data_IF_497802533449
#
_entry.id   IF_497802533449
#
_cell.length_a   1.000
_cell.length_b   1.000
_cell.length_c   1.000
_cell.angle_alpha   90.00
_cell.angle_beta   90.00
_cell.angle_gamma   90.00
#
_symmetry.space_group_name_H-M   'P 1'
#
loop_
_entity.id
_entity.type
_entity.pdbx_description
1 polymer ?
#
# COMPACT_ATOMS: atom_id res chain seq x y z
N UNK A 1 -11.78 5.06 21.72
CA UNK A 1 -12.54 5.08 20.46
C UNK A 1 -11.24 3.80 19.73
N UNK A 2 -12.25 2.84 19.18
CA UNK A 2 -11.58 1.57 18.84
C UNK A 2 -10.91 1.98 17.14
N UNK A 3 -9.98 1.93 16.97
CA UNK A 3 -9.12 1.93 16.45
C UNK A 3 -9.01 0.58 14.83
N UNK A 4 -9.38 1.18 13.96
CA UNK A 4 -9.38 0.11 12.52
C UNK A 4 -7.85 -0.60 12.16
N UNK A 5 -7.58 -1.88 12.06
CA UNK A 5 -6.58 -2.77 11.61
C UNK A 5 -6.94 -3.27 9.87
N UNK A 6 -5.89 -3.78 9.39
CA UNK A 6 -5.94 -3.23 7.70
C UNK A 6 -5.91 -4.72 7.51
N UNK A 7 -6.35 -5.30 7.03
CA UNK A 7 -6.40 -6.58 6.32
C UNK A 7 -6.36 -6.26 4.92
N UNK A 8 -4.64 -6.34 4.23
CA UNK A 8 -4.80 -6.72 2.88
C UNK A 8 -4.64 -7.85 2.16
N UNK A 9 -5.95 -8.34 1.54
CA UNK A 9 -6.50 -9.44 1.53
C UNK A 9 -6.71 -9.61 -0.13
N UNK A 10 -5.46 -10.15 -0.91
CA UNK A 10 -5.47 -11.27 -1.96
C UNK A 10 -6.24 -11.92 -2.22
N UNK A 11 -7.15 -11.78 -3.13
CA UNK A 11 -8.24 -13.12 -3.05
C UNK A 11 -8.25 -13.99 -4.32
N UNK A 12 -7.46 -13.42 -5.39
CA UNK A 12 -6.43 -13.80 -6.54
C UNK A 12 -5.17 -13.79 -7.30
N UNK A 13 -4.52 -14.73 -7.64
CA UNK A 13 -3.19 -14.04 -8.63
C UNK A 13 -3.90 -13.68 -9.58
N UNK A 14 -4.90 -13.69 -10.21
CA UNK A 14 -5.34 -13.61 -11.69
C UNK A 14 -5.47 -12.23 -12.07
N UNK A 15 -5.15 -11.68 -13.31
CA UNK A 15 -4.98 -10.66 -13.84
C UNK A 15 -4.59 -10.24 -14.99
N UNK A 16 -5.34 -9.37 -15.35
CA UNK A 16 -5.33 -8.96 -17.24
C UNK A 16 -4.22 -8.10 -17.15
N UNK A 17 -3.34 -8.05 -16.50
CA UNK A 17 -2.08 -7.38 -16.56
C UNK A 17 -0.77 -8.01 -16.52
N UNK A 18 0.29 -7.43 -16.71
CA UNK A 18 1.88 -8.34 -16.47
C UNK A 18 2.80 -7.18 -16.07
N UNK A 19 2.42 -6.41 -15.33
CA UNK A 19 3.16 -5.54 -14.74
C UNK A 19 4.66 -6.01 -14.77
N UNK A 20 5.53 -5.11 -15.22
CA UNK A 20 7.44 -5.73 -14.94
C UNK A 20 7.68 -5.02 -13.66
N UNK A 21 7.34 -4.47 -12.60
CA UNK A 21 7.67 -4.44 -11.29
C UNK A 21 6.53 -4.89 -10.58
N UNK A 22 6.01 -5.91 -11.05
CA UNK A 22 4.48 -6.77 -9.93
C UNK A 22 5.37 -7.56 -9.33
N UNK A 23 5.16 -7.68 -7.86
CA UNK A 23 5.61 -8.57 -7.03
C UNK A 23 4.87 -10.11 -6.94
N UNK A 24 3.58 -10.15 -7.74
CA UNK A 24 3.55 -11.66 -7.79
C UNK A 24 3.71 -12.00 -8.97
N UNK A 25 4.24 -11.27 -9.98
CA UNK A 25 4.91 -12.08 -11.07
C UNK A 25 6.36 -11.94 -11.70
N UNK A 26 7.20 -10.90 -10.31
CA UNK A 26 8.12 -10.89 -10.85
C UNK A 26 9.23 -11.89 -10.78
N UNK A 27 8.71 -13.02 -10.14
CA UNK A 27 9.99 -14.62 -10.43
C UNK A 27 9.90 -15.61 -11.12
N UNK A 28 8.59 -15.68 -11.74
CA UNK A 28 8.13 -16.55 -12.33
C UNK A 28 6.46 -16.09 -13.64
N UNK A 29 7.08 -16.08 -14.49
CA UNK A 29 6.15 -15.43 -15.40
C UNK A 29 5.19 -16.76 -15.94
N UNK A 30 6.20 -18.23 -15.53
CA UNK A 30 4.83 -19.56 -15.39
C UNK A 30 4.17 -20.18 -14.14
N UNK A 31 4.26 -18.89 -12.76
CA UNK A 31 3.48 -19.04 -12.09
C UNK A 31 2.11 -19.72 -12.01
N UNK A 32 2.18 -21.04 -11.19
CA UNK A 32 0.11 -21.28 -10.89
C UNK A 32 -0.47 -19.81 -10.15
N UNK A 33 -1.84 -19.82 -10.78
CA UNK A 33 -2.46 -18.64 -10.55
C UNK A 33 -3.50 -19.17 -9.36
N UNK A 34 -2.98 -19.25 -7.69
CA UNK A 34 -4.10 -19.35 -6.53
C UNK A 34 -4.95 -18.25 -6.85
N UNK A 35 -6.04 -18.72 -6.64
CA UNK A 35 -7.63 -18.01 -6.32
C UNK A 35 -7.88 -18.80 -4.93
N UNK A 36 -8.22 -17.95 -4.02
CA UNK A 36 -9.20 -17.94 -2.64
C UNK A 36 -10.31 -19.17 -2.93
N UNK A 37 -11.01 -20.25 -2.53
CA UNK A 37 -12.19 -20.74 -2.64
C UNK A 37 -13.14 -19.79 -2.07
N UNK A 38 -14.89 -19.83 -2.43
CA UNK A 38 -15.33 -18.84 -1.23
C UNK A 38 -15.50 -20.00 0.33
N UNK A 39 -15.26 -21.00 0.80
CA UNK A 39 -15.44 -21.13 1.63
C UNK A 39 -14.16 -20.78 2.47
N UNK A 40 -13.09 -20.51 1.78
CA UNK A 40 -11.93 -20.04 2.28
C UNK A 40 -12.02 -19.11 2.55
N UNK A 41 -12.44 -18.11 2.02
CA UNK A 41 -12.96 -17.13 2.03
C UNK A 41 -13.68 -16.66 3.23
N UNK A 42 -15.13 -17.34 3.50
CA UNK A 42 -15.61 -17.21 4.63
C UNK A 42 -14.77 -17.54 5.58
N UNK A 43 -13.99 -18.75 6.13
CA UNK A 43 -13.46 -18.50 7.09
C UNK A 43 -11.94 -18.01 7.39
N UNK A 44 -11.48 -17.07 6.38
CA UNK A 44 -10.73 -16.07 6.28
C UNK A 44 -11.30 -14.74 7.02
N UNK A 45 -12.42 -14.59 6.25
CA UNK A 45 -13.42 -13.90 6.93
C UNK A 45 -13.71 -13.50 8.28
N UNK A 46 -13.89 -14.55 8.72
CA UNK A 46 -14.29 -15.23 10.69
C UNK A 46 -13.01 -14.89 11.11
N UNK A 47 -11.98 -15.75 10.68
CA UNK A 47 -10.75 -15.33 11.11
C UNK A 47 -10.88 -13.88 11.95
N UNK A 48 -10.48 -13.07 10.55
CA UNK A 48 -10.51 -11.28 10.65
C UNK A 48 -11.01 -10.78 11.96
N UNK A 49 -12.62 -11.25 11.88
CA UNK A 49 -13.47 -10.70 12.77
C UNK A 49 -12.83 -11.28 14.30
N UNK A 50 -12.70 -11.87 14.37
CA UNK A 50 -12.49 -12.95 15.90
C UNK A 50 -11.19 -11.97 16.26
N UNK A 51 -9.83 -12.22 15.96
CA UNK A 51 -8.77 -11.36 15.31
C UNK A 51 -9.08 -9.80 16.04
N UNK A 52 -11.06 -8.63 15.64
CA UNK A 52 -10.46 -7.94 15.45
C UNK A 52 -11.70 -7.88 16.52
N UNK A 53 -12.17 -9.00 17.08
CA UNK A 53 -12.79 -8.63 18.50
C UNK A 53 -11.83 -9.18 19.58
N UNK A 54 -11.10 -9.86 19.71
CA UNK A 54 -9.96 -10.51 20.80
C UNK A 54 -8.95 -8.79 21.20
N UNK A 55 -8.39 -8.21 19.70
CA UNK A 55 -7.63 -7.18 19.81
C UNK A 55 -7.95 -5.64 20.31
N UNK A 56 -9.70 -5.95 20.32
CA UNK A 56 -10.76 -4.42 20.09
C UNK A 56 -10.34 -3.31 19.19
N UNK A 57 -10.22 -3.89 18.08
CA UNK A 57 -10.10 -3.22 16.65
C UNK A 57 -11.52 -3.13 16.20
N UNK A 58 -11.48 -2.31 15.27
CA UNK A 58 -12.40 -2.26 13.79
C UNK A 58 -12.11 -3.30 12.57
N UNK A 59 -12.61 -3.94 12.12
CA UNK A 59 -11.96 -4.42 10.86
C UNK A 59 -11.57 -3.36 9.22
N UNK A 60 -10.90 -3.32 8.50
CA UNK A 60 -10.63 -2.52 7.52
C UNK A 60 -10.13 -3.16 6.68
N UNK A 61 -11.24 -3.64 4.98
CA UNK A 61 -10.12 -4.31 4.12
C UNK A 61 -9.47 -3.95 2.96
N UNK A 62 -8.33 -4.05 2.55
CA UNK A 62 -7.91 -3.74 1.53
C UNK A 62 -8.06 -5.13 0.37
N UNK A 63 -8.93 -5.11 -0.34
CA UNK A 63 -9.32 -6.05 -1.23
C UNK A 63 -8.60 -5.85 -2.57
N UNK A 64 -7.76 -7.20 -3.04
CA UNK A 64 -6.68 -6.80 -4.11
C UNK A 64 -6.40 -8.52 -4.42
N UNK A 65 -5.25 -8.43 -5.15
CA UNK A 65 -4.74 -9.70 -5.65
C UNK A 65 -4.03 -9.18 -7.22
N UNK A 66 -4.34 -10.38 -8.12
CA UNK A 66 -3.59 -9.56 -9.19
C UNK A 66 -4.87 -8.66 -9.68
N UNK A 67 -5.95 -9.29 -10.18
CA UNK A 67 -6.99 -8.06 -10.08
C UNK A 67 -8.11 -8.99 -9.59
N UNK A 68 -8.26 -8.34 -8.25
CA UNK A 68 -9.68 -8.66 -7.55
C UNK A 68 -11.05 -9.12 -8.66
N UNK A 69 -11.92 -8.50 -9.15
CA UNK A 69 -12.58 -8.07 -10.05
C UNK A 69 -13.00 -9.23 -10.89
N UNK A 70 -11.75 -9.82 -11.14
CA UNK A 70 -11.49 -11.25 -11.78
C UNK A 70 -12.04 -12.84 -11.64
N UNK A 71 -11.69 -12.61 -9.79
CA UNK A 71 -12.54 -13.46 -8.95
C UNK A 71 -13.95 -13.94 -8.84
N UNK A 72 -14.22 -15.17 -9.36
CA UNK A 72 -15.63 -15.24 -9.95
C UNK A 72 -16.70 -15.01 -8.61
N UNK A 73 -15.97 -15.70 -7.39
CA UNK A 73 -17.10 -15.11 -5.96
C UNK A 73 -17.01 -13.55 -5.45
N UNK A 74 -15.98 -12.69 -6.46
CA UNK A 74 -16.18 -11.18 -6.06
C UNK A 74 -16.80 -10.46 -5.29
N UNK A 75 -17.89 -10.81 -6.44
CA UNK A 75 -19.37 -9.95 -5.93
C UNK A 75 -19.96 -10.38 -4.77
N UNK A 76 -19.35 -11.90 -4.11
CA UNK A 76 -19.97 -12.80 -3.03
C UNK A 76 -19.84 -12.39 -1.79
N UNK A 77 -18.31 -11.81 -2.14
CA UNK A 77 -17.39 -11.76 -1.00
C UNK A 77 -18.00 -9.91 -0.54
N UNK A 78 -17.92 -8.90 -1.20
CA UNK A 78 -18.44 -7.97 -1.32
C UNK A 78 -19.84 -7.62 -0.68
N UNK A 79 -21.01 -8.43 -1.44
CA UNK A 79 -22.29 -8.89 -0.26
C UNK A 79 -21.97 -9.67 1.26
N UNK A 80 -20.76 -10.01 1.25
CA UNK A 80 -20.48 -10.63 3.26
C UNK A 80 -20.23 -9.70 3.68
N UNK A 81 -18.94 -8.80 2.84
CA UNK A 81 -18.86 -7.18 3.81
C UNK A 81 -19.96 -6.61 3.98
N UNK A 82 -20.43 -5.96 3.00
CA UNK A 82 -21.84 -5.42 2.93
C UNK A 82 -22.97 -5.87 4.14
N UNK A 83 -22.93 -7.13 4.41
CA UNK A 83 -23.92 -7.24 5.32
C UNK A 83 -23.65 -6.79 6.31
N UNK A 84 -22.08 -7.50 7.19
CA UNK A 84 -21.76 -7.25 8.24
C UNK A 84 -21.12 -5.26 8.54
N UNK A 85 -21.55 -4.60 7.30
CA UNK A 85 -21.61 -3.08 7.30
C UNK A 85 -19.89 -2.90 7.51
N UNK A 86 -19.27 -3.60 7.00
CA UNK A 86 -17.32 -3.18 7.05
C UNK A 86 -17.27 -2.37 5.85
N UNK A 87 -16.41 -1.50 6.36
CA UNK A 87 -15.59 -0.50 5.32
C UNK A 87 -14.45 -1.69 4.55
N UNK A 88 -14.32 -0.99 3.14
CA UNK A 88 -13.33 -1.76 2.47
C UNK A 88 -12.96 -0.76 1.42
N UNK A 89 -11.49 -0.70 0.96
CA UNK A 89 -11.01 -0.30 -0.68
C UNK A 89 -10.63 -1.64 -1.46
N UNK A 90 -11.07 -1.11 -2.75
CA UNK A 90 -10.46 -2.25 -3.74
C UNK A 90 -9.57 -1.49 -4.70
N UNK A 91 -8.06 -2.51 -4.07
CA UNK A 91 -6.90 -2.31 -5.42
C UNK A 91 -7.27 -3.27 -6.63
N UNK A 92 -7.25 -2.30 -7.71
CA UNK A 92 -7.51 -3.71 -8.93
C UNK A 92 -6.87 -2.28 -10.08
N UNK A 93 -7.32 -2.90 -11.40
CA UNK A 93 -6.91 -2.61 -12.42
C UNK A 93 -8.15 -1.26 -13.18
N UNK A 94 -8.19 -1.06 -14.08
CA UNK A 94 -8.87 0.07 -15.05
C UNK A 94 -9.81 -0.32 -15.43
N UNK A 95 -9.29 -1.66 -16.46
CA UNK A 95 -10.28 -2.25 -17.23
C UNK A 95 -11.83 -2.86 -17.66
N UNK A 96 -11.81 -3.24 -16.10
CA UNK A 96 -12.77 -3.53 -15.77
C UNK A 96 -14.03 -2.71 -15.22
N UNK A 97 -13.73 -1.88 -15.38
CA UNK A 97 -14.22 -0.29 -14.91
C UNK A 97 -15.57 0.23 -16.20
N UNK A 98 -16.79 0.71 -15.44
CA UNK A 98 -17.48 1.69 -16.25
C UNK A 98 -18.11 2.14 -14.73
N UNK A 99 -19.45 3.00 -15.58
CA UNK A 99 -20.39 3.96 -14.57
C UNK A 99 -21.37 2.34 -13.95
N UNK A 100 -21.59 1.24 -14.50
CA UNK A 100 -22.28 0.34 -13.84
C UNK A 100 -21.63 -0.58 -12.72
N UNK A 101 -20.61 -0.90 -13.12
CA UNK A 101 -20.18 -1.13 -12.70
C UNK A 101 -19.52 -0.37 -11.38
N UNK A 102 -18.78 0.87 -11.39
CA UNK A 102 -18.47 1.35 -9.87
C UNK A 102 -19.90 1.93 -9.31
N UNK A 103 -20.71 2.05 -10.28
CA UNK A 103 -22.46 2.13 -9.01
C UNK A 103 -22.69 0.80 -8.47
N UNK A 104 -22.32 -0.39 -9.09
CA UNK A 104 -22.36 -1.29 -8.11
C UNK A 104 -21.72 -1.29 -6.97
N UNK A 105 -20.14 -1.30 -6.87
CA UNK A 105 -19.21 -1.80 -5.99
C UNK A 105 -19.69 -0.54 -4.83
N UNK A 106 -20.35 0.42 -5.58
CA UNK A 106 -20.60 1.78 -4.46
C UNK A 106 -22.29 1.30 -3.59
N UNK A 107 -22.77 0.36 -4.33
CA UNK A 107 -23.74 0.02 -3.62
C UNK A 107 -23.51 -1.38 -2.27
N UNK A 108 -22.45 -2.05 -2.88
CA UNK A 108 -21.71 -2.64 -1.89
C UNK A 108 -21.09 -2.38 -1.15
N UNK A 109 -20.74 -0.49 -0.78
CA UNK A 109 -20.21 -0.11 0.21
C UNK A 109 -18.58 -0.18 0.08
N UNK A 110 -18.32 0.08 -0.99
CA UNK A 110 -16.66 0.02 -1.35
C UNK A 110 -16.61 1.65 -1.20
N UNK A 111 -15.85 1.99 -0.20
CA UNK A 111 -15.40 3.64 0.14
C UNK A 111 -14.22 4.08 -0.86
N UNK A 112 -13.62 3.40 -1.25
CA UNK A 112 -12.10 4.10 -2.29
C UNK A 112 -11.81 2.63 -3.34
N UNK A 113 -11.46 3.31 -4.43
CA UNK A 113 -10.91 2.84 -5.47
C UNK A 113 -9.34 3.10 -5.73
N UNK A 114 -8.41 2.36 -5.72
CA UNK A 114 -7.18 2.69 -5.56
C UNK A 114 -6.54 1.92 -7.34
N UNK A 115 -6.73 2.95 -8.15
CA UNK A 115 -5.35 2.52 -9.13
C UNK A 115 -3.94 2.87 -9.31
N UNK A 116 -3.73 2.58 -10.03
CA UNK A 116 -2.19 3.10 -10.03
C UNK A 116 -1.35 3.53 -11.04
N UNK A 117 -0.65 5.07 -11.48
CA UNK A 117 0.28 5.57 -12.18
C UNK A 117 1.34 5.59 -12.31
N UNK A 118 2.19 4.82 -13.08
CA UNK A 118 3.48 4.69 -13.00
C UNK A 118 4.61 5.39 -13.33
N UNK A 119 4.12 6.55 -14.23
CA UNK A 119 4.82 7.61 -14.72
C UNK A 119 3.97 7.91 -16.02
N UNK A 120 4.63 8.91 -17.05
CA UNK A 120 4.00 9.73 -18.23
C UNK A 120 3.48 8.36 -19.12
N UNK A 121 2.53 8.79 -20.15
CA UNK A 121 2.41 7.88 -21.13
C UNK A 121 3.31 7.13 -21.61
N UNK A 122 4.19 7.25 -21.95
CA UNK A 122 5.07 5.92 -22.27
C UNK A 122 5.50 5.08 -21.36
N UNK A 123 5.91 5.79 -20.11
CA UNK A 123 6.60 5.32 -18.94
C UNK A 123 5.65 3.69 -18.52
N UNK A 124 4.63 4.77 -18.28
CA UNK A 124 3.61 3.63 -17.88
C UNK A 124 3.13 2.56 -18.53
N UNK A 125 2.98 2.81 -19.35
CA UNK A 125 2.31 1.83 -21.01
C UNK A 125 3.83 1.15 -20.86
N UNK A 126 5.07 1.34 -20.50
CA UNK A 126 5.81 0.38 -20.25
C UNK A 126 5.58 -0.69 -19.49
N UNK A 127 5.28 0.34 -18.19
CA UNK A 127 5.65 -0.52 -17.06
C UNK A 127 4.30 -1.79 -16.81
N UNK A 128 3.18 -1.46 -17.52
CA UNK A 128 2.08 -2.20 -17.49
C UNK A 128 1.65 -3.06 -18.94
N UNK A 129 0.89 -1.77 -19.65
CA UNK A 129 0.13 -1.75 -20.79
C UNK A 129 -0.11 -1.20 -21.74
N UNK A 130 0.18 -1.02 -23.00
CA UNK A 130 -0.44 0.19 -24.16
C UNK A 130 -1.66 0.44 -23.53
N UNK A 131 -1.91 1.62 -23.81
CA UNK A 131 -3.03 2.18 -23.39
C UNK A 131 -3.81 2.60 -22.17
N UNK A 132 -2.56 1.81 -21.34
CA UNK A 132 -3.07 2.00 -19.82
C UNK A 132 -3.43 3.28 -18.95
N UNK A 133 -2.22 4.22 -19.39
CA UNK A 133 -2.48 5.92 -18.97
C UNK A 133 -3.61 6.23 -19.20
N UNK A 134 -4.18 6.47 -19.95
CA UNK A 134 -5.15 7.12 -20.60
C UNK A 134 -6.57 6.35 -20.17
N UNK A 135 -6.52 4.88 -20.11
CA UNK A 135 -7.77 3.88 -19.39
C UNK A 135 -7.53 4.55 -18.13
N UNK A 136 -6.68 4.25 -17.24
CA UNK A 136 -6.56 4.53 -15.61
C UNK A 136 -7.14 6.33 -15.54
N UNK A 137 -7.03 7.41 -16.27
CA UNK A 137 -6.95 8.89 -16.42
C UNK A 137 -8.69 8.98 -16.11
N UNK A 138 -9.29 8.11 -17.51
CA UNK A 138 -10.47 8.10 -17.70
C UNK A 138 -11.57 7.29 -16.41
N UNK A 139 -10.76 6.39 -16.07
CA UNK A 139 -11.48 5.10 -14.81
C UNK A 139 -11.85 6.39 -13.73
N UNK A 140 -10.71 6.75 -13.55
CA UNK A 140 -10.81 8.40 -11.86
C UNK A 140 -12.36 8.87 -12.29
N UNK A 141 -12.71 9.34 -13.82
CA UNK A 141 -14.03 9.82 -13.67
C UNK A 141 -15.02 9.01 -13.51
N UNK A 142 -15.04 7.85 -13.93
CA UNK A 142 -16.16 6.60 -13.55
C UNK A 142 -16.74 6.56 -12.06
N UNK A 143 -15.42 6.37 -11.59
CA UNK A 143 -15.32 6.39 -9.86
C UNK A 143 -15.70 7.52 -9.14
N UNK A 144 -15.76 8.07 -9.76
CA UNK A 144 -15.92 9.38 -8.77
C UNK A 144 -16.97 9.83 -9.31
N UNK A 145 -17.92 10.16 -10.32
CA UNK A 145 -19.17 10.09 -10.47
C UNK A 145 -20.25 8.82 -9.76
N UNK A 146 -19.37 7.74 -9.49
CA UNK A 146 -20.36 6.85 -8.47
C UNK A 146 -20.50 7.44 -7.23
N UNK A 147 -19.68 8.15 -6.25
CA UNK A 147 -19.48 8.30 -5.10
C UNK A 147 -18.46 7.44 -4.31
N UNK A 148 -17.52 7.06 -4.93
CA UNK A 148 -16.18 6.40 -4.63
C UNK A 148 -15.35 7.24 -4.86
N UNK A 149 -14.40 7.01 -3.59
CA UNK A 149 -13.22 8.14 -3.98
C UNK A 149 -12.17 7.69 -4.24
N UNK A 150 -11.96 8.06 -5.59
CA UNK A 150 -10.32 7.83 -6.33
C UNK A 150 -9.23 7.72 -5.77
N UNK A 151 -8.27 6.99 -5.45
CA UNK A 151 -7.11 6.83 -4.80
C UNK A 151 -6.23 6.23 -6.34
N UNK A 152 -4.79 7.09 -6.66
CA UNK A 152 -3.98 6.98 -7.40
C UNK A 152 -2.70 6.84 -6.70
N UNK A 153 -2.03 5.79 -6.87
CA UNK A 153 -1.30 5.00 -6.10
C UNK A 153 0.27 5.47 -7.23
N UNK A 154 1.58 5.88 -7.21
CA UNK A 154 3.14 5.73 -8.26
C UNK A 154 3.73 5.24 -7.21
N UNK A 155 4.04 3.86 -8.25
CA UNK A 155 5.57 3.07 -7.74
C UNK A 155 6.83 3.69 -7.92
N UNK A 156 7.66 4.44 -7.16
CA UNK A 156 8.75 5.52 -7.73
C UNK A 156 9.80 4.29 -7.53
N UNK A 157 10.89 4.56 -9.09
CA UNK A 157 11.83 3.74 -8.98
C UNK A 157 12.62 4.61 -9.60
N UNK A 158 14.23 4.61 -9.95
CA UNK A 158 14.96 5.38 -10.96
C UNK A 158 14.76 5.49 -12.12
N UNK A 159 13.57 4.85 -12.92
CA UNK A 159 13.05 4.50 -14.03
C UNK A 159 12.16 5.88 -14.39
N UNK A 160 11.35 6.26 -13.28
CA UNK A 160 10.09 7.17 -13.39
C UNK A 160 10.17 8.43 -12.12
N UNK A 161 11.34 8.43 -11.39
CA UNK A 161 11.75 9.51 -10.49
C UNK A 161 11.29 10.83 -11.00
N UNK A 162 11.68 10.63 -12.05
CA UNK A 162 11.85 12.50 -12.68
C UNK A 162 10.28 13.00 -13.20
N UNK A 163 9.79 11.83 -13.74
CA UNK A 163 8.41 12.16 -13.91
C UNK A 163 7.10 12.09 -12.74
N UNK A 164 7.37 12.16 -11.95
CA UNK A 164 6.08 12.34 -10.46
C UNK A 164 5.57 13.35 -10.65
N UNK A 165 6.62 14.86 -10.49
CA UNK A 165 5.86 15.74 -10.75
C UNK A 165 4.25 16.06 -11.75
N UNK A 166 5.43 15.46 -13.28
CA UNK A 166 4.07 15.26 -14.58
C UNK A 166 2.67 14.67 -14.01
N UNK A 167 3.30 13.81 -13.63
CA UNK A 167 2.19 12.30 -12.93
C UNK A 167 0.99 13.52 -12.07
N UNK A 168 1.76 13.71 -11.19
CA UNK A 168 0.83 15.26 -10.13
C UNK A 168 -0.01 15.52 -10.97
N UNK A 169 0.00 16.71 -11.95
CA UNK A 169 -0.27 17.28 -12.57
C UNK A 169 -1.50 16.27 -13.59
N UNK A 170 -1.17 15.26 -14.22
CA UNK A 170 -2.32 14.30 -14.84
C UNK A 170 -3.18 13.93 -14.15
N UNK A 171 -2.71 13.38 -12.65
CA UNK A 171 -3.62 12.71 -11.62
C UNK A 171 -4.69 14.13 -11.25
N UNK A 172 -4.38 15.11 -11.13
CA UNK A 172 -5.08 15.98 -10.59
C UNK A 172 -6.22 16.89 -11.79
N UNK A 173 -6.08 16.88 -13.17
CA UNK A 173 -6.54 17.40 -14.25
C UNK A 173 -7.54 16.22 -14.79
N UNK A 174 -7.22 14.84 -14.24
CA UNK A 174 -8.33 13.85 -14.58
C UNK A 174 -9.14 14.30 -13.31
N UNK A 175 -8.74 14.99 -11.99
CA UNK A 175 -9.79 14.68 -10.44
C UNK A 175 -9.59 13.82 -9.84
N UNK A 176 -8.82 13.11 -9.59
CA UNK A 176 -8.47 12.36 -8.59
C UNK A 176 -8.49 12.89 -7.11
N UNK A 177 -9.17 12.14 -6.39
CA UNK A 177 -9.57 12.38 -4.97
C UNK A 177 -8.63 12.75 -4.06
N UNK A 178 -7.64 11.22 -4.40
CA UNK A 178 -6.26 11.15 -3.68
C UNK A 178 -5.32 10.21 -4.30
N UNK A 179 -3.93 11.54 -4.29
CA UNK A 179 -2.63 11.00 -4.57
C UNK A 179 -2.11 10.48 -3.91
N UNK A 180 -0.83 9.31 -3.88
CA UNK A 180 0.02 8.90 -3.15
C UNK A 180 1.14 8.43 -3.77
N UNK A 181 2.63 8.76 -3.09
CA UNK A 181 3.69 7.84 -3.26
C UNK A 181 4.58 7.12 -2.78
N UNK A 182 4.93 5.71 -3.29
CA UNK A 182 6.22 4.87 -2.63
C UNK A 182 6.89 4.54 -3.28
N UNK A 183 8.30 4.22 -2.38
CA UNK A 183 9.22 3.60 -3.50
C UNK A 183 9.25 2.38 -3.46
N UNK A 184 9.01 1.77 -4.87
CA UNK A 184 9.78 0.33 -5.42
C UNK A 184 10.62 -0.18 -4.28
N UNK A 185 10.09 -1.40 -4.11
CA UNK A 185 10.34 -2.25 -2.95
C UNK A 185 11.13 -3.47 -3.70
N UNK A 186 12.36 -3.65 -3.81
CA UNK A 186 13.14 -4.78 -5.13
C UNK A 186 12.63 -5.99 -4.58
N UNK A 187 12.65 -6.79 -5.77
CA UNK A 187 12.48 -8.49 -5.26
C UNK A 187 14.04 -9.19 -5.64
N UNK A 188 14.07 -10.21 -5.26
CA UNK A 188 15.17 -11.43 -5.27
C UNK A 188 16.35 -10.68 -6.49
N UNK A 189 15.91 -10.72 -7.84
CA UNK A 189 17.14 -10.57 -8.30
C UNK A 189 17.81 -9.28 -8.77
N UNK A 190 16.48 -7.88 -8.40
CA UNK A 190 17.04 -6.62 -8.83
C UNK A 190 16.89 -6.16 -7.29
N UNK A 191 18.30 -5.69 -7.17
CA UNK A 191 18.61 -4.77 -5.55
C UNK A 191 18.73 -3.92 -5.57
N UNK A 192 18.36 -3.39 -6.49
CA UNK A 192 18.62 -1.34 -6.27
C UNK A 192 17.34 -1.15 -7.30
N UNK A 193 16.38 -0.12 -5.99
CA UNK A 193 15.90 0.91 -6.94
C UNK A 193 16.09 2.24 -8.11
N UNK A 194 17.55 1.98 -7.91
CA UNK A 194 17.84 2.88 -8.64
C UNK A 194 18.27 4.58 -8.51
N UNK A 195 17.72 4.59 -6.97
CA UNK A 195 17.52 6.10 -6.47
C UNK A 195 18.63 6.09 -5.20
N UNK A 196 19.05 7.09 -5.41
CA UNK A 196 20.25 8.08 -4.76
C UNK A 196 19.16 8.60 -3.50
N UNK A 197 19.68 8.81 -2.24
CA UNK A 197 19.39 8.93 -0.93
C UNK A 197 19.05 11.02 -1.35
N UNK A 198 19.54 11.83 -1.63
CA UNK A 198 19.59 12.92 -2.48
C UNK A 198 18.65 13.40 -3.14
N UNK A 199 18.65 12.58 -4.28
CA UNK A 199 17.72 12.50 -5.48
C UNK A 199 15.90 12.22 -4.89
N UNK A 200 15.96 11.31 -4.08
CA UNK A 200 14.67 10.85 -3.44
C UNK A 200 14.30 12.40 -2.32
N UNK A 201 15.34 12.77 -1.37
CA UNK A 201 14.92 14.22 -0.73
C UNK A 201 14.92 15.35 -1.92
N UNK A 202 15.52 15.42 -2.92
CA UNK A 202 15.02 16.33 -3.95
C UNK A 202 13.49 16.16 -4.77
N UNK A 203 12.98 14.63 -4.84
CA UNK A 203 11.34 14.51 -5.37
C UNK A 203 10.58 14.84 -4.11
N UNK A 204 11.05 14.48 -2.80
CA UNK A 204 10.32 14.88 -2.06
C UNK A 204 9.95 16.90 -1.32
N UNK A 205 10.81 17.13 -1.94
CA UNK A 205 11.23 19.16 -1.82
C UNK A 205 10.33 19.59 -3.12
N UNK A 206 10.45 18.93 -4.46
CA UNK A 206 9.68 19.15 -5.53
C UNK A 206 8.16 18.73 -5.77
N UNK A 207 8.08 17.74 -4.26
CA UNK A 207 6.84 17.13 -4.63
C UNK A 207 5.51 18.52 -3.67
N UNK A 208 6.60 18.67 -2.29
CA UNK A 208 6.18 19.44 -1.25
C UNK A 208 5.55 21.03 -2.00
N UNK A 209 6.85 21.45 -2.48
CA UNK A 209 6.28 22.68 -3.22
C UNK A 209 5.04 22.54 -4.19
N UNK A 210 4.81 21.49 -4.89
CA UNK A 210 3.56 21.18 -6.01
C UNK A 210 2.40 21.44 -4.93
N UNK A 211 2.42 20.40 -4.12
CA UNK A 211 1.42 20.19 -3.19
C UNK A 211 1.00 21.67 -3.02
N UNK A 212 1.66 22.04 -2.45
CA UNK A 212 1.48 23.66 -2.40
C UNK A 212 0.74 24.65 -2.41
N UNK A 213 1.58 24.52 -3.83
CA UNK A 213 0.31 25.38 -4.95
C UNK A 213 -0.63 25.15 -5.80
N UNK A 214 -1.09 23.29 -5.65
CA UNK A 214 -1.95 22.82 -5.95
C UNK A 214 -3.42 23.59 -4.72
N UNK A 215 -2.71 23.17 -3.73
CA UNK A 215 -4.01 23.82 -2.27
C UNK A 215 -4.18 25.25 -2.37
N UNK A 216 -3.14 25.92 -2.66
CA UNK A 216 -3.36 27.21 -2.73
C UNK A 216 -4.30 27.55 -3.61
N UNK A 217 -3.90 27.12 -5.14
CA UNK A 217 -5.02 27.12 -6.16
C UNK A 217 -6.39 26.66 -5.92
N UNK A 218 -6.63 26.01 -4.91
CA UNK A 218 -8.22 25.52 -4.78
C UNK A 218 -8.72 24.46 -5.03
N UNK A 219 -7.44 23.22 -4.77
CA UNK A 219 -7.37 22.04 -5.55
C UNK A 219 -7.59 20.93 -4.58
N UNK A 220 -9.00 20.31 -5.02
CA UNK A 220 -9.46 19.29 -4.02
C UNK A 220 -8.91 17.69 -3.87
N UNK A 221 -7.59 17.57 -4.48
CA UNK A 221 -7.22 16.13 -4.54
C UNK A 221 -6.30 16.56 -3.42
N UNK A 222 -6.27 15.60 -2.84
CA UNK A 222 -5.24 15.54 -1.56
C UNK A 222 -4.26 14.44 -1.61
N UNK A 223 -3.65 14.89 -1.37
CA UNK A 223 -1.82 15.01 -1.48
C UNK A 223 -1.28 13.76 -0.17
N UNK A 224 -1.64 12.78 0.00
CA UNK A 224 -1.06 11.66 0.92
C UNK A 224 0.14 11.57 1.33
N UNK A 225 1.00 11.77 2.09
CA UNK A 225 2.70 11.52 2.49
C UNK A 225 2.90 10.20 2.48
N UNK A 226 2.42 9.42 2.01
CA UNK A 226 2.59 7.67 2.43
C UNK A 226 3.88 7.42 2.71
N UNK A 227 4.56 7.85 1.82
CA UNK A 227 6.22 6.80 2.05
C UNK A 227 6.73 7.83 3.47
N UNK A 228 7.59 6.53 3.74
CA UNK A 228 7.58 7.16 5.29
C UNK A 228 8.84 8.37 5.53
N UNK A 229 9.68 8.38 4.68
CA UNK A 229 10.58 9.10 4.81
C UNK A 229 10.15 11.07 4.35
N UNK A 230 8.69 10.89 4.13
CA UNK A 230 8.25 12.25 4.41
C UNK A 230 8.67 12.45 6.21
N UNK A 231 8.08 11.79 7.05
CA UNK A 231 8.30 12.51 8.04
C UNK A 231 9.82 13.17 8.57
N UNK A 232 11.35 12.61 7.89
CA UNK A 232 12.25 12.92 7.64
C UNK A 232 12.07 14.14 6.88
N UNK A 233 11.97 14.22 5.99
CA UNK A 233 11.85 15.43 5.38
C UNK A 233 10.93 16.60 6.10
N UNK A 234 9.86 16.64 6.48
CA UNK A 234 9.31 17.46 7.57
C UNK A 234 9.73 17.57 8.51
N UNK A 235 10.59 16.89 9.23
CA UNK A 235 11.30 17.10 10.24
C UNK A 235 12.62 18.32 10.26
N UNK A 236 13.66 18.03 8.98
CA UNK A 236 14.42 18.74 8.24
C UNK A 236 13.97 20.34 8.32
N UNK A 237 12.87 20.11 7.07
CA UNK A 237 12.47 21.76 6.90
C UNK A 237 11.61 22.53 8.21
N UNK A 238 11.09 21.42 9.57
CA UNK A 238 10.48 22.06 10.63
C UNK A 238 8.95 22.06 10.64
N UNK A 239 8.50 21.59 9.23
CA UNK A 239 6.97 21.27 9.31
C UNK A 239 6.64 20.44 10.46
N UNK A 240 7.71 19.50 10.92
CA UNK A 240 7.18 18.62 11.82
C UNK A 240 7.99 18.67 12.88
N UNK A 241 7.70 18.75 14.34
CA UNK A 241 8.26 18.58 15.15
C UNK A 241 7.83 17.83 16.01
N UNK A 242 9.04 17.03 17.10
CA UNK A 242 8.12 15.65 18.32
C UNK A 242 7.54 15.93 18.99
N UNK A 243 6.53 15.34 19.12
CA UNK A 243 5.83 16.37 20.45
C UNK A 243 6.40 16.25 21.34
N UNK A 244 5.91 16.70 22.63
CA UNK A 244 6.63 16.93 24.29
C UNK A 244 5.31 15.29 24.84
N UNK A 245 6.00 14.80 25.43
CA UNK A 245 5.91 13.76 26.34
C UNK A 245 4.94 12.81 25.71
N UNK A 246 6.25 12.06 24.94
CA UNK A 246 6.19 10.78 24.14
C UNK A 246 6.36 9.39 24.85
N UNK A 247 5.58 8.96 24.98
CA UNK A 247 6.05 7.18 25.80
C UNK A 247 7.07 6.79 24.93
N UNK A 248 7.79 6.52 25.97
CA UNK A 248 9.26 5.53 25.55
C UNK A 248 8.73 4.40 24.93
N UNK A 249 8.88 3.65 24.03
CA UNK A 249 8.77 2.18 22.93
C UNK A 249 7.36 2.58 22.36
N UNK A 250 6.57 3.91 22.52
CA UNK A 250 5.67 4.21 21.71
C UNK A 250 5.71 3.96 20.81
N UNK A 251 5.10 3.94 19.55
CA UNK A 251 5.24 4.49 17.99
C UNK A 251 4.25 4.58 17.98
N UNK A 252 3.89 5.96 17.24
CA UNK A 252 2.70 7.17 16.62
C UNK A 252 2.69 7.35 15.69
N UNK A 253 3.61 6.70 14.26
CA UNK A 253 3.40 6.57 13.12
C UNK A 253 4.55 5.52 12.11
N UNK A 254 4.80 5.72 11.11
CA UNK A 254 6.02 5.49 9.92
C UNK A 254 5.33 4.40 9.61
N UNK A 255 5.92 2.78 9.34
CA UNK A 255 5.87 1.44 8.95
C UNK A 255 4.25 1.00 10.02
N UNK A 256 3.24 0.56 8.78
CA UNK A 256 2.09 -0.05 9.60
C UNK A 256 2.33 -1.76 9.88
N UNK A 257 3.52 -2.42 9.36
CA UNK A 257 3.86 -3.56 9.72
C UNK A 257 4.30 -3.45 11.32
N UNK A 258 3.79 -4.72 11.86
CA UNK A 258 3.57 -5.37 13.26
C UNK A 258 2.72 -4.10 14.11
N UNK A 259 2.25 -3.27 13.57
CA UNK A 259 1.05 -2.24 14.27
C UNK A 259 -0.10 -2.30 14.23
N UNK A 260 -0.78 -1.83 12.91
CA UNK A 260 -1.65 -2.21 12.54
C UNK A 260 -2.30 -3.05 11.53
N UNK A 261 -1.42 -3.53 10.33
CA UNK A 261 -1.88 -4.96 9.33
C UNK A 261 -1.26 -5.81 9.45
N UNK A 262 -1.80 -6.55 8.42
CA UNK A 262 -1.87 -8.16 7.76
C UNK A 262 -1.71 -8.13 6.21
N UNK A 263 -1.23 -9.21 5.88
CA UNK A 263 -1.64 -9.45 4.46
C UNK A 263 -1.73 -10.88 4.59
N UNK A 264 -2.88 -10.97 3.68
CA UNK A 264 -3.34 -12.45 3.53
C UNK A 264 -3.28 -13.01 1.77
N UNK A 265 -2.51 -13.90 1.59
CA UNK A 265 -3.17 -14.49 0.02
C UNK A 265 -4.00 -15.50 -0.48
N UNK A 266 -4.02 -15.86 -1.45
CA UNK A 266 -5.00 -16.85 -2.26
C UNK A 266 -4.77 -18.11 -1.23
N UNK A 267 -3.60 -18.48 -1.44
CA UNK A 267 -3.13 -19.86 -0.38
C UNK A 267 -3.62 -19.44 1.27
N UNK A 268 -4.24 -18.83 1.75
CA UNK A 268 -4.24 -19.10 2.71
C UNK A 268 -2.84 -18.02 3.58
N UNK A 269 -1.86 -17.93 3.51
CA UNK A 269 -0.20 -17.62 3.81
C UNK A 269 -0.75 -16.14 4.17
N UNK A 270 -0.40 -15.59 5.24
CA UNK A 270 -0.16 -15.08 6.17
C UNK A 270 1.44 -14.10 6.42
N UNK A 271 1.20 -12.65 5.70
CA UNK A 271 2.77 -12.41 5.58
C UNK A 271 2.74 -10.93 6.72
N UNK A 272 3.69 -10.44 7.21
CA UNK A 272 3.51 -9.04 8.33
C UNK A 272 3.62 -8.06 7.00
N UNK A 273 4.28 -8.11 5.78
CA UNK A 273 4.04 -7.09 4.74
C UNK A 273 3.91 -7.93 3.39
N UNK A 274 3.42 -8.15 2.37
CA UNK A 274 3.34 -8.35 1.16
C UNK A 274 4.53 -8.18 0.35
N UNK A 275 5.11 -7.37 0.67
CA UNK A 275 6.52 -6.69 -0.39
C UNK A 275 7.78 -7.13 0.40
N UNK A 276 7.57 -7.86 1.36
CA UNK A 276 8.89 -8.26 2.11
C UNK A 276 8.90 -10.11 1.66
N UNK A 277 9.36 -10.93 1.08
CA UNK A 277 8.89 -12.39 0.77
C UNK A 277 8.84 -13.33 1.88
N UNK A 278 10.06 -12.82 2.71
CA UNK A 278 10.72 -13.70 4.10
C UNK A 278 9.59 -13.35 5.20
N UNK A 279 8.66 -12.76 5.18
CA UNK A 279 7.79 -12.13 6.08
C UNK A 279 6.41 -12.99 6.16
N UNK A 280 6.40 -14.23 5.68
CA UNK A 280 5.51 -14.96 5.95
C UNK A 280 5.47 -15.46 7.76
N UNK A 281 4.55 -15.38 8.17
CA UNK A 281 4.30 -15.61 9.78
C UNK A 281 3.54 -16.82 10.44
N UNK A 282 2.15 -17.22 9.40
CA UNK A 282 1.47 -18.16 9.40
C UNK A 282 0.26 -18.33 8.15
N UNK A 283 -0.46 -19.25 8.41
CA UNK A 283 -1.49 -19.64 7.38
C UNK A 283 -3.18 -19.51 7.88
N UNK A 284 -3.74 -18.72 7.47
CA UNK A 284 -5.14 -18.33 7.82
C UNK A 284 -6.34 -19.46 8.09
N UNK A 285 -5.89 -20.77 7.39
CA UNK A 285 -6.31 -21.79 7.11
C UNK A 285 -5.87 -22.86 8.65
N UNK A 286 -5.60 -22.78 8.65
CA UNK A 286 -4.15 -23.34 10.09
C UNK A 286 -4.06 -22.72 11.61
N UNK A 287 -4.03 -21.36 11.38
CA UNK A 287 -3.81 -20.63 12.36
C UNK A 287 -4.46 -19.62 13.11
N UNK A 288 -5.04 -19.60 13.85
CA UNK A 288 -5.68 -18.41 14.48
C UNK A 288 -5.15 -16.88 14.87
N UNK A 289 -5.73 -15.69 14.02
CA UNK A 289 -4.99 -15.02 13.59
C UNK A 289 -4.79 -13.72 14.88
N UNK A 290 -5.70 -14.14 16.06
CA UNK A 290 -5.54 -13.10 17.21
C UNK A 290 -4.30 -14.22 17.86
N UNK A 291 -3.69 -14.70 17.71
CA UNK A 291 -2.31 -15.88 18.31
C UNK A 291 -1.67 -15.47 17.64
N UNK A 292 -1.44 -15.43 15.91
CA UNK A 292 -0.20 -15.02 15.54
C UNK A 292 0.26 -13.65 15.53
N UNK A 293 -1.13 -12.43 16.14
CA UNK A 293 -0.53 -11.34 16.47
C UNK A 293 0.02 -11.01 17.71
N UNK A 294 -0.09 -11.89 18.59
CA UNK A 294 0.84 -11.43 19.66
C UNK A 294 1.95 -12.68 19.85
N UNK A 295 1.99 -13.91 19.01
CA UNK A 295 3.18 -14.50 19.28
C UNK A 295 4.35 -14.45 18.03
N UNK A 296 3.86 -14.55 16.82
CA UNK A 296 4.62 -14.18 15.20
C UNK A 296 4.67 -13.28 14.87
N UNK A 297 4.05 -11.71 14.83
CA UNK A 297 4.26 -10.80 14.54
C UNK A 297 4.98 -9.64 16.15
N UNK A 298 5.44 -10.37 16.92
CA UNK A 298 6.14 -9.69 17.99
C UNK A 298 7.31 -9.11 17.59
N UNK A 299 8.43 -10.02 16.56
CA UNK A 299 9.41 -9.80 16.01
C UNK A 299 9.51 -8.25 15.35
N UNK A 300 8.32 -8.21 14.74
CA UNK A 300 8.28 -7.55 14.19
C UNK A 300 7.85 -5.64 14.90
N UNK A 301 7.82 -6.17 16.01
CA UNK A 301 8.00 -4.67 16.99
C UNK A 301 9.11 -4.85 18.20
N UNK A 302 9.79 -5.54 17.79
CA UNK A 302 11.13 -5.59 17.98
C UNK A 302 12.09 -4.30 17.66
N UNK A 303 11.56 -2.91 17.93
CA UNK A 303 12.40 -1.77 17.24
C UNK A 303 13.84 -1.70 17.40
N UNK A 304 14.28 -2.33 18.59
CA UNK A 304 15.43 -2.20 19.11
C UNK A 304 16.63 -2.76 18.21
N UNK A 305 15.99 -3.80 17.20
CA UNK A 305 17.16 -4.71 15.95
C UNK A 305 16.74 -3.48 15.18
N UNK A 306 16.13 -2.36 14.81
CA UNK A 306 17.06 -1.55 13.81
C UNK A 306 17.94 -1.16 14.06
N UNK A 307 18.57 -1.64 12.72
CA UNK A 307 20.39 -1.08 12.92
C UNK A 307 20.42 0.75 13.00
N UNK A 308 20.19 1.56 12.33
CA UNK A 308 20.42 2.61 11.93
C UNK A 308 19.28 3.81 12.75
N UNK A 309 18.01 2.99 12.98
CA UNK A 309 16.82 3.82 13.27
C UNK A 309 16.25 3.51 15.32
N UNK A 310 17.21 2.42 15.40
CA UNK A 310 17.29 2.12 16.66
C UNK A 310 17.67 3.31 17.70
N UNK A 311 18.74 4.07 17.22
CA UNK A 311 19.34 4.87 17.42
C UNK A 311 18.63 6.34 17.04
N UNK A 312 17.74 6.71 16.32
CA UNK A 312 17.09 7.65 15.69
C UNK A 312 16.11 8.35 16.70
N UNK A 313 16.11 9.55 16.74
CA UNK A 313 15.63 10.48 17.41
C UNK A 313 13.96 10.23 16.70
N UNK A 314 13.69 9.99 15.73
CA UNK A 314 12.88 9.72 14.52
C UNK A 314 11.90 8.48 14.88
N UNK A 315 12.62 7.56 15.50
CA UNK A 315 12.07 6.39 15.31
C UNK A 315 10.83 6.06 15.87
N UNK A 316 9.99 6.78 16.56
CA UNK A 316 8.37 6.71 16.88
C UNK A 316 7.69 7.15 15.77
N UNK A 317 8.62 7.99 15.04
CA UNK A 317 7.47 8.69 13.35
C UNK A 317 8.00 8.09 12.53
N UNK A 318 8.99 7.27 12.33
CA UNK A 318 10.08 7.50 10.96
C UNK A 318 10.80 5.96 11.36
N UNK A 319 10.61 5.12 10.53
CA UNK A 319 11.88 3.46 10.16
C UNK A 319 11.99 3.24 8.36
N UNK A 320 11.93 4.40 8.24
CA UNK A 320 12.25 4.33 6.82
C UNK A 320 11.15 3.12 6.61
N UNK A 321 11.18 2.82 5.17
CA UNK A 321 10.85 1.19 4.65
C UNK A 321 11.52 -0.07 5.09
N UNK A 322 11.13 -0.93 6.13
CA UNK A 322 11.59 -1.96 6.22
C UNK A 322 11.27 -2.68 4.75
N UNK A 323 10.54 -2.72 4.07
CA UNK A 323 10.33 -3.22 2.75
C UNK A 323 11.42 -3.01 1.29
N UNK A 324 11.88 -1.70 1.36
CA UNK A 324 12.61 -1.40 0.39
C UNK A 324 14.12 -1.73 1.04
N UNK A 325 14.37 -1.98 2.81
CA UNK A 325 15.66 -1.91 2.84
C UNK A 325 16.02 -3.63 2.86
N UNK A 326 14.46 -4.58 2.75
CA UNK A 326 14.90 -6.04 2.91
C UNK A 326 14.73 -6.57 1.75
N UNK A 327 14.60 -5.69 0.57
CA UNK A 327 14.79 -5.76 -0.98
C UNK A 327 16.12 -5.57 -1.37
N UNK A 328 16.89 -4.65 -0.73
CA UNK A 328 18.40 -4.46 -0.97
C UNK A 328 19.27 -5.20 -0.41
N UNK A 329 19.56 -5.67 1.04
CA UNK A 329 19.72 -6.60 1.67
C UNK A 329 19.45 -8.16 2.49
N UNK A 330 18.19 -8.17 1.87
CA UNK A 330 17.67 -9.40 2.42
C UNK A 330 17.33 -8.88 4.28
N UNK A 331 17.21 -8.12 4.67
CA UNK A 331 17.00 -7.95 6.43
C UNK A 331 16.19 -6.88 6.65
N UNK A 332 15.24 -7.10 7.12
CA UNK A 332 14.10 -6.66 7.22
C UNK A 332 14.32 -4.98 7.93
N UNK A 333 15.54 -4.73 8.91
CA UNK A 333 15.94 -4.64 10.34
C UNK A 333 17.07 -3.38 9.49
N UNK A 334 17.61 -3.52 8.44
CA UNK A 334 19.07 -3.23 7.58
C UNK A 334 18.64 -1.52 7.50
N UNK A 335 19.79 -0.53 7.70
CA UNK A 335 18.59 0.74 7.16
C UNK A 335 18.36 0.74 5.90
N UNK A 336 17.08 1.80 6.25
CA UNK A 336 16.65 2.40 4.48
C UNK A 336 17.59 2.89 3.35
N UNK A 337 17.83 2.29 2.45
CA UNK A 337 18.87 2.74 1.05
C UNK A 337 18.43 4.24 1.23
N UNK A 338 17.54 4.64 1.16
CA UNK A 338 17.62 5.77 0.55
C UNK A 338 17.22 7.13 1.74
N UNK A 339 17.61 7.02 3.24
CA UNK A 339 17.46 7.18 4.46
C UNK A 339 18.99 8.10 4.55
N UNK A 340 18.77 9.51 4.61
CA UNK A 340 19.95 10.68 3.98
C UNK A 340 20.12 11.52 5.77
N UNK A 341 19.37 10.78 6.40
CA UNK A 341 19.80 10.86 8.04
C UNK A 341 20.83 10.52 8.42
N UNK A 342 21.54 11.37 8.90
CA UNK A 342 23.50 11.12 9.73
C UNK A 342 22.37 10.51 11.22
N UNK A 343 23.44 9.49 12.03
CA UNK A 343 22.49 8.96 13.22
C UNK A 343 24.12 8.91 13.70
N UNK A 344 24.32 9.74 14.86
CA UNK A 344 25.64 9.35 15.78
C UNK A 344 25.37 8.20 16.62
#
# INVERSE_FOLDING_TARGET
MKQYFSFQWHITDDCDQRCKHCYIFSENTCKHLDSMSWERMQETFYNCLDFCEVHNRLPYFYITGGDPILHPDFWQLLGLLKQYGIPFTILGNPFHLNDAVCQRLKNYGCEKYQLSIDGLRETHDWFRKPGSFDTTLEKIGCINRAGIRSVVMTTVSGKNIDEVPGIIDAVVAAGANVFAFARYCPTSEEKDTGIEPLRYRQLLADCDKKFKEYEAAGCTTYFNKKDHLWTLYEYETGTFKIPEGIEDGMIYGGCNCGNCHLTILPTGDVYACRRVQNSKVANVFEDRLADVWVCQMEQYRDYTRFEKCSKCELLAFCRGCPAVASGKTGNFYATDPQCWKEVK
#
